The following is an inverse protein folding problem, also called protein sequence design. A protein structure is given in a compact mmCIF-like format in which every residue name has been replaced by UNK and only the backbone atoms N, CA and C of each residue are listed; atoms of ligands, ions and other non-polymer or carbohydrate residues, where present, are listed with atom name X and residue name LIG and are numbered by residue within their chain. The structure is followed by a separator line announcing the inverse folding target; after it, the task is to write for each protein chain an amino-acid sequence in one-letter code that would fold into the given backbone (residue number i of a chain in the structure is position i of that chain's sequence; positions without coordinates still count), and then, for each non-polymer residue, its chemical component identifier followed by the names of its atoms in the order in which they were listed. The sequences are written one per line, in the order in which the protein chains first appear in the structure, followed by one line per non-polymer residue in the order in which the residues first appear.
data_IF_855862882600
#
_entry.id   IF_855862882600
#
_cell.length_a   1.000
_cell.length_b   1.000
_cell.length_c   1.000
_cell.angle_alpha   90.00
_cell.angle_beta   90.00
_cell.angle_gamma   90.00
#
_symmetry.space_group_name_H-M   'P 1'
#
loop_
_entity.id
_entity.type
_entity.pdbx_description
1 polymer ?
#
# COMPACT_ATOMS: atom_id res chain seq x y z
N UNK A 1 9.42 10.75 2.44
CA UNK A 1 9.91 9.79 2.07
C UNK A 1 10.81 8.66 2.09
N UNK A 2 10.54 7.51 1.75
CA UNK A 2 11.59 6.49 1.89
C UNK A 2 11.82 6.22 0.58
N UNK A 3 13.59 6.41 0.05
CA UNK A 3 14.25 4.98 -0.91
C UNK A 3 13.13 5.70 -2.16
N UNK A 4 13.06 7.60 -2.14
CA UNK A 4 12.18 7.79 -3.56
C UNK A 4 10.70 6.82 -3.43
N UNK A 5 10.25 6.27 -2.79
CA UNK A 5 8.84 6.07 -2.34
C UNK A 5 8.04 6.82 -1.61
N UNK A 6 6.93 8.33 -2.02
CA UNK A 6 6.27 8.37 -1.19
C UNK A 6 5.09 7.60 -0.98
N UNK A 7 4.61 8.10 0.85
CA UNK A 7 3.70 7.01 1.26
C UNK A 7 3.09 8.44 2.07
N UNK A 8 1.29 8.06 1.34
CA UNK A 8 0.52 9.10 1.96
C UNK A 8 -0.75 8.59 2.46
N UNK A 9 -1.07 9.04 3.29
CA UNK A 9 -1.83 8.08 4.56
C UNK A 9 -3.52 8.62 4.06
N UNK A 10 -4.40 8.25 3.03
CA UNK A 10 -5.47 8.83 2.84
C UNK A 10 -6.59 8.64 4.46
N UNK A 11 -6.19 7.60 4.93
CA UNK A 11 -7.51 7.22 6.03
C UNK A 11 -6.98 6.53 7.34
N UNK A 12 -7.05 6.30 8.29
CA UNK A 12 -6.44 5.03 9.26
C UNK A 12 -6.32 3.76 9.07
N UNK A 13 -7.26 3.28 7.27
CA UNK A 13 -7.26 1.91 6.79
C UNK A 13 -6.43 2.43 5.64
N UNK A 14 -6.33 3.10 5.14
CA UNK A 14 -6.11 3.53 3.37
C UNK A 14 -4.82 4.37 3.10
N UNK A 15 -3.53 3.41 3.00
CA UNK A 15 -2.52 4.35 2.82
C UNK A 15 -1.71 4.19 0.99
N UNK A 16 -1.43 5.54 0.37
CA UNK A 16 -1.24 5.28 -0.81
C UNK A 16 0.58 4.65 -0.86
N UNK A 17 0.96 4.13 -1.54
CA UNK A 17 2.15 3.91 -1.73
C UNK A 17 2.82 3.94 -2.87
N UNK A 18 3.55 4.79 -3.58
CA UNK A 18 4.30 4.98 -5.29
C UNK A 18 5.52 5.65 -5.04
N UNK A 19 5.67 6.00 -6.72
CA UNK A 19 7.06 6.61 -7.08
C UNK A 19 6.83 8.32 -6.44
N UNK A 20 7.75 9.16 -6.38
CA UNK A 20 7.58 10.51 -6.18
C UNK A 20 6.44 11.55 -6.86
N UNK A 21 6.36 11.10 -7.96
CA UNK A 21 5.91 12.02 -8.93
C UNK A 21 4.16 11.39 -8.51
N UNK A 22 3.44 11.87 -7.66
CA UNK A 22 2.12 11.74 -7.62
C UNK A 22 1.75 13.30 -6.54
N UNK A 23 0.78 13.78 -7.01
CA UNK A 23 0.60 15.05 -6.04
C UNK A 23 0.43 14.16 -4.88
N UNK A 24 0.34 15.31 -2.96
CA UNK A 24 -0.04 14.66 -1.95
C UNK A 24 -1.80 14.54 -1.90
N UNK A 25 -2.31 13.79 -1.77
CA UNK A 25 -3.79 13.74 -1.61
C UNK A 25 -4.13 13.92 -0.38
N UNK A 26 -3.53 14.38 0.92
CA UNK A 26 -3.92 15.27 1.84
C UNK A 26 -3.05 14.96 2.79
N UNK A 27 -3.21 15.87 4.07
CA UNK A 27 -2.45 15.63 5.51
C UNK A 27 -3.11 15.02 6.24
N UNK A 28 -3.35 13.46 6.29
CA UNK A 28 -4.08 13.30 7.27
C UNK A 28 -3.56 12.89 8.21
N UNK A 29 -3.97 14.51 9.23
CA UNK A 29 -3.64 14.43 10.51
C UNK A 29 -3.34 13.08 11.42
N UNK A 30 -4.07 12.39 11.81
CA UNK A 30 -4.02 11.50 12.71
C UNK A 30 -2.69 10.38 11.87
N UNK A 31 -2.37 9.98 11.13
CA UNK A 31 -0.96 9.57 10.91
C UNK A 31 0.23 9.85 11.74
N UNK A 32 1.14 9.54 12.24
CA UNK A 32 2.44 9.24 12.33
C UNK A 32 3.33 8.73 11.51
N UNK A 33 4.22 9.35 11.15
CA UNK A 33 5.65 9.05 10.68
C UNK A 33 7.04 9.53 11.13
N UNK A 34 7.88 8.17 11.29
CA UNK A 34 9.13 8.82 12.16
C UNK A 34 10.49 8.14 11.27
N UNK A 35 11.23 9.18 10.64
CA UNK A 35 12.52 8.63 9.90
C UNK A 35 13.88 8.21 10.37
N UNK A 36 13.70 7.71 11.71
CA UNK A 36 15.21 7.31 12.70
C UNK A 36 14.53 6.53 13.62
N UNK A 37 15.66 5.85 14.32
CA UNK A 37 16.32 4.97 13.33
C UNK A 37 16.06 3.96 12.18
N UNK A 38 14.78 3.86 12.32
CA UNK A 38 13.96 3.20 11.04
C UNK A 38 12.64 3.66 10.52
N UNK A 39 12.44 3.86 9.40
CA UNK A 39 11.79 4.39 8.62
C UNK A 39 10.11 3.91 9.23
N UNK A 40 9.51 4.75 9.38
CA UNK A 40 7.99 4.17 9.69
C UNK A 40 6.85 5.03 10.15
N UNK A 41 5.60 4.80 9.47
CA UNK A 41 4.10 5.25 9.07
C UNK A 41 3.29 4.21 9.80
N UNK A 42 2.56 5.01 10.87
CA UNK A 42 1.41 4.34 11.58
C UNK A 42 -0.13 5.01 11.31
N UNK A 43 -0.81 4.34 10.93
CA UNK A 43 -2.42 4.84 10.83
C UNK A 43 -3.31 3.88 11.23
N UNK A 44 -3.71 4.11 12.29
CA UNK A 44 -5.03 3.37 12.99
C UNK A 44 -4.02 2.10 13.38
N UNK A 45 -4.53 1.16 13.10
CA UNK A 45 -4.36 -0.28 13.02
C UNK A 45 -3.17 -0.98 12.07
N UNK A 46 -3.26 0.17 10.76
CA UNK A 46 -2.68 -0.28 9.87
C UNK A 46 -1.04 0.77 10.09
N UNK A 47 0.44 -0.20 10.02
CA UNK A 47 1.85 0.41 10.09
C UNK A 47 2.31 0.04 8.60
N UNK A 48 3.06 0.82 8.51
CA UNK A 48 4.35 0.39 7.13
C UNK A 48 5.76 0.44 8.00
N UNK A 49 6.66 -0.08 7.72
CA UNK A 49 8.36 -0.11 8.29
C UNK A 49 8.89 -0.43 7.69
N UNK A 50 10.23 -0.10 7.41
CA UNK A 50 11.36 -0.17 6.55
C UNK A 50 12.35 0.00 7.52
N UNK A 51 13.62 -1.71 7.89
CA UNK A 51 14.78 -1.36 8.36
C UNK A 51 15.85 -1.99 7.64
N UNK A 52 15.71 -2.51 6.39
CA UNK A 52 16.42 -2.87 5.36
C UNK A 52 16.75 -2.01 3.77
N UNK A 53 16.10 -0.61 3.71
CA UNK A 53 16.30 -0.04 2.72
C UNK A 53 15.42 0.01 1.52
N UNK A 54 14.99 -1.61 1.02
CA UNK A 54 14.82 -2.30 -0.26
C UNK A 54 13.56 -2.94 0.19
N UNK A 55 12.50 -2.71 1.72
CA UNK A 55 12.10 -3.70 1.88
C UNK A 55 11.24 -2.57 2.74
N UNK A 56 10.07 -2.64 2.56
CA UNK A 56 8.82 -2.63 3.08
C UNK A 56 7.80 -2.86 4.08
N UNK A 57 7.74 -3.12 5.03
CA UNK A 57 7.16 -4.49 5.65
C UNK A 57 5.68 -3.69 6.22
N UNK A 58 4.43 -4.26 5.97
CA UNK A 58 2.97 -3.84 5.77
C UNK A 58 2.78 -4.72 7.34
N UNK A 59 2.35 -4.04 8.07
CA UNK A 59 1.54 -4.47 9.22
C UNK A 59 0.04 -4.26 9.64
N UNK A 60 -0.39 -5.47 9.97
CA UNK A 60 -2.26 -5.11 10.31
C UNK A 60 -2.21 -5.67 11.86
N UNK A 61 -2.79 -4.81 13.27
CA UNK A 61 -2.83 -5.06 14.03
C UNK A 61 -1.47 -5.91 14.71
N UNK A 62 -0.23 -5.05 14.77
CA UNK A 62 1.08 -5.55 14.73
C UNK A 62 1.59 -6.77 14.42
N UNK A 63 1.42 -7.37 13.20
CA UNK A 63 1.31 -8.64 12.63
C UNK A 63 1.50 -8.10 11.08
N UNK A 64 2.62 -9.31 10.38
CA UNK A 64 3.23 -8.63 9.60
C UNK A 64 1.66 -9.30 8.35
N UNK A 65 1.83 -8.45 7.43
CA UNK A 65 0.32 -9.05 7.04
C UNK A 65 0.82 -9.07 5.13
N UNK A 66 1.86 -8.02 4.61
CA UNK A 66 2.78 -8.31 3.61
C UNK A 66 4.01 -7.58 3.44
N UNK A 67 4.37 -7.54 2.31
CA UNK A 67 5.94 -7.19 2.34
C UNK A 67 5.70 -6.65 0.72
N UNK A 68 6.84 -5.01 0.52
CA UNK A 68 6.74 -4.73 -0.48
C UNK A 68 8.66 -4.37 -1.07
N UNK A 69 8.93 -4.85 -1.95
CA UNK A 69 10.19 -5.39 -2.22
C UNK A 69 10.46 -4.69 -3.73
N UNK A 70 11.59 -3.67 -3.17
CA UNK A 70 12.28 -2.91 -4.07
C UNK A 70 13.26 -3.48 -5.42
N UNK A 71 13.07 -3.75 -6.37
CA UNK A 71 14.11 -4.16 -7.60
C UNK A 71 14.49 -3.16 -8.50
N UNK A 72 15.70 -3.21 -9.26
CA UNK A 72 16.06 -2.50 -10.31
C UNK A 72 14.62 -2.34 -10.94
N UNK A 73 14.14 -1.20 -11.77
CA UNK A 73 13.04 -1.03 -12.61
C UNK A 73 11.60 -2.05 -12.19
N UNK A 74 11.83 -2.43 -10.87
CA UNK A 74 10.33 -3.18 -10.56
C UNK A 74 9.84 -2.64 -8.99
N UNK A 75 8.94 -2.47 -8.58
CA UNK A 75 8.48 -3.31 -7.16
C UNK A 75 7.66 -4.42 -6.84
N UNK A 76 7.93 -5.47 -5.71
CA UNK A 76 6.87 -6.67 -6.19
C UNK A 76 6.16 -6.15 -4.44
N UNK A 77 5.06 -6.74 -4.47
CA UNK A 77 4.05 -6.82 -3.41
C UNK A 77 4.01 -8.51 -2.87
N UNK A 78 4.75 -8.70 -2.35
CA UNK A 78 4.77 -9.94 -1.49
C UNK A 78 3.40 -9.93 -0.29
N UNK A 79 2.04 -11.30 -0.06
CA UNK A 79 1.41 -11.10 0.68
C UNK A 79 2.36 -12.25 1.59
N UNK A 80 1.58 -12.32 2.97
CA UNK A 80 1.97 -12.82 4.05
C UNK A 80 2.13 -14.45 3.79
N UNK A 81 3.51 -14.87 4.24
CA UNK A 81 3.45 -16.28 3.66
C UNK A 81 2.12 -17.67 3.93
N UNK A 82 1.45 -16.96 4.71
CA UNK A 82 0.38 -17.76 5.09
C UNK A 82 -0.88 -17.78 4.33
N UNK A 83 -1.48 -16.76 3.59
CA UNK A 83 -2.56 -16.61 3.16
C UNK A 83 -2.26 -16.53 1.43
N UNK A 84 -2.96 -17.60 0.94
CA UNK A 84 -3.82 -17.45 -0.50
C UNK A 84 -4.20 -16.15 -0.73
N UNK A 85 -3.66 -15.41 -1.93
CA UNK A 85 -4.42 -14.67 -2.47
C UNK A 85 -5.43 -15.00 -3.51
N UNK A 86 -6.14 -13.81 -3.66
CA UNK A 86 -7.15 -13.88 -4.64
C UNK A 86 -7.03 -12.46 -5.80
N UNK A 87 -6.39 -12.67 -6.80
CA UNK A 87 -6.74 -11.32 -8.39
C UNK A 87 -8.31 -11.17 -7.92
N UNK A 88 -8.84 -10.15 -8.04
CA UNK A 88 -10.13 -9.82 -8.09
C UNK A 88 -9.65 -8.21 -9.13
N UNK A 89 -9.14 -8.29 -10.51
CA UNK A 89 -9.01 -7.39 -11.64
C UNK A 89 -7.68 -6.52 -11.54
N UNK A 90 -8.08 -5.50 -10.36
CA UNK A 90 -7.64 -4.43 -10.38
C UNK A 90 -7.08 -4.49 -8.49
N UNK A 91 -7.17 -5.49 -8.05
CA UNK A 91 -7.09 -5.43 -6.74
C UNK A 91 -6.52 -6.81 -6.03
N UNK A 92 -5.55 -7.33 -5.88
CA UNK A 92 -5.18 -8.55 -4.59
C UNK A 92 -5.63 -7.94 -3.45
N UNK A 93 -6.41 -9.46 -2.87
CA UNK A 93 -6.70 -9.38 -1.54
C UNK A 93 -5.74 -10.38 -0.83
N UNK A 94 -5.45 -10.31 0.91
CA UNK A 94 -5.29 -11.17 1.99
C UNK A 94 -6.04 -10.94 2.89
N UNK A 95 -6.41 -11.92 3.79
CA UNK A 95 -6.87 -11.62 4.99
C UNK A 95 -6.48 -10.71 5.95
N UNK A 96 -7.44 -9.39 5.46
CA UNK A 96 -7.00 -7.94 6.19
C UNK A 96 -6.51 -6.53 5.31
N UNK A 97 -5.88 -7.23 4.62
CA UNK A 97 -5.01 -6.50 3.29
C UNK A 97 -5.42 -6.52 2.31
N UNK A 98 -5.99 -5.84 1.26
CA UNK A 98 -6.10 -5.47 0.28
C UNK A 98 -5.08 -4.32 -0.77
N UNK A 99 -3.74 -4.85 -1.62
CA UNK A 99 -3.85 -4.11 -2.55
C UNK A 99 -4.08 -3.36 -3.69
N UNK A 100 -4.48 -2.36 -4.17
CA UNK A 100 -5.40 -1.73 -5.53
C UNK A 100 -4.17 -0.91 -6.09
N UNK A 101 -4.19 -1.43 -7.23
CA UNK A 101 -3.08 -1.37 -8.51
C UNK A 101 -3.94 0.10 -9.63
N UNK A 102 -3.33 1.25 -9.57
CA UNK A 102 -4.33 1.72 -10.86
C UNK A 102 -3.54 1.85 -11.96
N UNK A 103 -2.13 0.93 -11.44
CA UNK A 103 -1.48 0.85 -12.66
C UNK A 103 -1.61 -0.54 -13.29
N UNK A 104 -1.09 -0.99 -14.58
CA UNK A 104 -0.92 -2.41 -15.07
C UNK A 104 0.07 -3.28 -14.13
N UNK A 105 -0.46 -4.59 -13.24
CA UNK A 105 -0.01 -5.72 -12.61
C UNK A 105 0.67 -6.56 -13.80
N UNK A 106 1.44 -7.35 -13.26
CA UNK A 106 2.12 -8.65 -13.66
C UNK A 106 2.21 -9.27 -12.98
N UNK A 107 2.19 -11.00 -13.00
CA UNK A 107 2.23 -11.98 -12.02
C UNK A 107 4.33 -11.61 -11.82
N UNK A 108 4.23 -11.72 -11.02
CA UNK A 108 6.17 -11.86 -10.29
C UNK A 108 6.37 -13.48 -10.14
N UNK A 109 7.37 -13.67 -10.03
CA UNK A 109 8.38 -14.61 -9.56
C UNK A 109 7.93 -14.65 -8.10
N UNK A 110 7.71 -16.41 -7.41
CA UNK A 110 7.58 -16.68 -6.40
C UNK A 110 6.26 -16.20 -5.45
N UNK A 111 5.05 -15.88 -6.24
CA UNK A 111 3.88 -15.32 -5.82
C UNK A 111 3.77 -14.22 -5.55
N UNK A 112 4.74 -13.27 -6.01
CA UNK A 112 4.67 -11.82 -5.92
C UNK A 112 4.00 -11.09 -7.26
N UNK A 113 3.08 -9.51 -6.58
CA UNK A 113 2.85 -8.72 -7.93
C UNK A 113 2.98 -8.21 -8.18
N UNK A 114 4.06 -8.12 -9.50
CA UNK A 114 5.24 -6.75 -9.75
C UNK A 114 4.18 -5.77 -10.20
N UNK A 115 4.77 -4.43 -10.20
CA UNK A 115 4.35 -3.08 -10.64
C UNK A 115 6.11 -2.68 -11.64
N UNK A 116 5.89 -2.53 -12.81
CA UNK A 116 6.99 -1.50 -13.36
C UNK A 116 7.30 -0.32 -12.47
N UNK A 117 8.73 -0.14 -13.00
CA UNK A 117 9.04 1.30 -12.21
C UNK A 117 9.59 2.13 -13.13
N UNK A 118 9.78 1.82 -14.18
CA UNK A 118 10.09 2.88 -15.24
C UNK A 118 8.84 3.92 -15.80
N UNK A 119 7.87 3.45 -15.51
CA UNK A 119 6.93 4.47 -15.22
C UNK A 119 6.30 5.12 -13.88
N UNK A 120 5.77 6.04 -13.86
CA UNK A 120 5.14 6.46 -12.11
C UNK A 120 4.19 5.66 -11.87
N UNK A 121 4.25 4.77 -10.83
CA UNK A 121 3.60 3.83 -10.66
C UNK A 121 2.94 4.36 -8.76
N UNK A 122 1.70 3.50 -8.61
CA UNK A 122 1.16 3.86 -7.28
C UNK A 122 0.22 2.38 -7.11
N UNK A 123 0.10 2.42 -5.95
CA UNK A 123 -1.07 1.21 -5.21
C UNK A 123 -1.63 1.85 -3.63
N UNK A 124 -2.38 1.36 -3.82
CA UNK A 124 -3.19 2.19 -2.47
C UNK A 124 -3.30 0.67 -1.21
N UNK A 125 -3.33 0.68 -0.39
CA UNK A 125 -2.88 -0.58 0.56
C UNK A 125 -4.42 -0.18 1.15
N UNK A 126 -5.18 -0.88 1.67
CA UNK A 126 -6.59 -1.08 1.78
C UNK A 126 -6.26 -2.06 2.81
N UNK A 127 -6.77 -1.57 4.54
CA UNK A 127 -6.87 -2.32 5.44
C UNK A 127 -8.24 -2.44 5.97
N UNK A 128 -8.70 -3.74 6.63
CA UNK A 128 -9.85 -4.00 6.69
C UNK A 128 -10.12 -5.29 7.37
N UNK A 129 -10.30 -5.33 8.88
CA UNK A 129 -10.75 -7.34 9.65
C UNK A 129 -11.67 -7.87 9.47
N UNK A 130 -12.64 -7.34 7.72
CA UNK A 130 -13.25 -8.45 7.15
C UNK A 130 -13.03 -8.32 5.66
N UNK A 131 -13.31 -9.02 4.77
CA UNK A 131 -14.11 -8.79 3.58
C UNK A 131 -14.64 -7.75 3.31
N UNK A 132 -15.94 -7.40 3.64
CA UNK A 132 -16.87 -6.63 3.64
C UNK A 132 -16.02 -5.02 3.59
N UNK A 133 -15.61 -5.10 5.20
CA UNK A 133 -14.64 -3.71 4.97
C UNK A 133 -13.63 -3.61 4.04
N UNK A 134 -13.44 -4.43 4.02
CA UNK A 134 -11.97 -4.19 2.44
C UNK A 134 -12.54 -4.09 0.99
N UNK A 135 -14.02 -4.41 1.03
CA UNK A 135 -14.92 -3.49 -0.22
C UNK A 135 -15.13 -2.58 -0.20
N UNK A 136 -16.31 -1.84 1.11
CA UNK A 136 -16.09 -0.83 1.10
C UNK A 136 -15.42 0.27 1.18
N UNK A 137 -13.72 0.10 1.70
CA UNK A 137 -13.00 0.62 1.23
C UNK A 137 -12.35 1.06 0.17
N UNK A 138 -12.21 0.33 -0.37
CA UNK A 138 -12.19 0.21 -2.05
C UNK A 138 -13.19 0.97 -2.83
N UNK A 139 -14.33 0.72 -2.31
CA UNK A 139 -15.49 1.67 -2.85
C UNK A 139 -15.67 2.98 -2.77
N UNK A 140 -15.12 3.35 -1.24
CA UNK A 140 -14.49 4.99 -0.95
C UNK A 140 -13.25 5.53 -1.44
N UNK A 141 -12.02 4.42 -2.18
CA UNK A 141 -11.28 4.97 -2.57
C UNK A 141 -11.21 5.03 -4.16
N UNK A 142 -12.02 4.56 -4.70
CA UNK A 142 -12.89 4.94 -6.52
C UNK A 142 -13.92 5.77 -6.18
N UNK A 143 -14.50 6.21 -5.08
CA UNK A 143 -15.29 7.60 -5.19
C UNK A 143 -14.38 8.70 -4.76
N UNK A 144 -13.25 8.80 -3.84
CA UNK A 144 -12.17 9.41 -4.01
C UNK A 144 -11.99 10.21 -5.10
N UNK A 145 -11.15 9.04 -5.76
CA UNK A 145 -10.33 9.36 -7.16
C UNK A 145 -11.44 10.07 -8.16
N UNK A 146 -12.47 9.46 -7.80
CA UNK A 146 -13.58 9.66 -9.16
C UNK A 146 -13.72 11.74 -8.42
N UNK A 147 -13.57 11.91 -7.58
CA UNK A 147 -14.13 13.51 -7.29
C UNK A 147 -12.48 14.11 -6.86
N UNK A 148 -11.56 13.52 -7.87
CA UNK A 148 -10.40 14.42 -7.86
C UNK A 148 -9.02 14.86 -6.82
N UNK A 149 -9.85 13.65 -5.53
CA UNK A 149 -9.09 13.72 -4.48
C UNK A 149 -8.43 14.92 -3.49
N UNK A 150 -9.13 15.94 -3.65
CA UNK A 150 -8.58 17.19 -3.05
C UNK A 150 -8.67 17.73 -1.88
N UNK A 151 -9.51 16.99 -1.19
CA UNK A 151 -10.19 17.46 0.27
C UNK A 151 -10.61 16.55 0.82
N UNK A 152 -10.13 16.09 1.77
CA UNK A 152 -10.52 15.62 3.57
C UNK A 152 -10.35 16.75 4.35
#
# INVERSE_FOLDING_TARGET
MWKGIAVDAIDYELVRVGSPAGDELGSFTDAHVSFTPKWRLVAGYLMLASDRGDRLEIFSHGRLAASLQLHAGRVVFYPAPTKEWKDHGTSVRTAGIALVSASPTDDAEEGGIGLATDAPWAVSIVHGPAAEKIDARIDLLTSLQRVGGRRG
#
